data_IF_612579738829
#
_entry.id   IF_612579738829
#
_cell.length_a   1.000
_cell.length_b   1.000
_cell.length_c   1.000
_cell.angle_alpha   90.00
_cell.angle_beta   90.00
_cell.angle_gamma   90.00
#
_symmetry.space_group_name_H-M   'P 1'
#
loop_
_entity.id
_entity.type
_entity.pdbx_description
1 polymer ?
#
# COMPACT_ATOMS: atom_id res chain seq x y z
N UNK A 1 -16.64 19.26 -20.41
CA UNK A 1 -15.56 19.04 -20.08
C UNK A 1 -15.94 18.83 -18.03
N UNK A 2 -15.42 17.70 -17.96
CA UNK A 2 -15.72 17.76 -16.55
C UNK A 2 -14.01 17.96 -15.80
N UNK A 3 -13.59 18.43 -14.66
CA UNK A 3 -12.90 18.76 -13.76
C UNK A 3 -11.55 17.46 -13.49
N UNK A 4 -10.70 17.71 -14.45
CA UNK A 4 -9.58 16.05 -14.45
C UNK A 4 -9.29 16.24 -13.13
N UNK A 5 -9.98 15.74 -11.77
CA UNK A 5 -9.54 16.03 -10.49
C UNK A 5 -8.25 14.99 -10.70
N UNK A 6 -7.15 15.75 -11.00
CA UNK A 6 -5.88 14.82 -10.33
C UNK A 6 -5.59 15.51 -8.85
N UNK A 7 -6.37 15.16 -8.18
CA UNK A 7 -5.85 14.56 -6.72
C UNK A 7 -4.78 13.54 -6.78
N UNK A 8 -3.89 14.10 -6.56
CA UNK A 8 -2.78 12.68 -6.01
C UNK A 8 -3.33 12.31 -4.87
N UNK A 9 -4.00 11.39 -5.58
CA UNK A 9 -4.94 10.52 -4.07
C UNK A 9 -3.99 9.48 -3.27
N UNK A 10 -3.75 9.96 -2.38
CA UNK A 10 -2.74 9.58 -1.48
C UNK A 10 -3.23 7.84 -1.43
N UNK A 11 -2.07 7.23 -1.62
CA UNK A 11 -2.30 4.94 -2.50
C UNK A 11 -3.03 4.64 -1.56
N UNK A 12 -3.93 4.24 -2.20
CA UNK A 12 -5.04 3.30 -1.69
C UNK A 12 -4.58 2.08 -0.41
N UNK A 13 -5.13 1.72 0.48
CA UNK A 13 -4.58 0.46 1.12
C UNK A 13 -4.67 -0.70 -0.03
N UNK A 14 -5.58 -0.63 -0.92
CA UNK A 14 -5.32 -1.68 -1.38
C UNK A 14 -4.37 -1.68 -2.28
N UNK A 15 -4.05 -0.76 -2.71
CA UNK A 15 -2.66 -0.62 -4.04
C UNK A 15 -1.76 -0.89 -2.97
N UNK A 16 -1.28 -0.47 -1.56
CA UNK A 16 -0.13 -0.59 -1.26
C UNK A 16 -0.22 -2.08 -0.84
N UNK A 17 -0.98 -2.82 -0.27
CA UNK A 17 -1.54 -4.14 -0.31
C UNK A 17 -0.94 -5.23 -1.56
N UNK A 18 -1.41 -4.28 -2.62
CA UNK A 18 -0.81 -5.22 -4.13
C UNK A 18 0.62 -5.18 -4.41
N UNK A 19 1.13 -3.88 -3.67
CA UNK A 19 2.63 -3.92 -3.84
C UNK A 19 3.58 -5.04 -2.68
N UNK A 20 2.75 -4.97 -1.70
CA UNK A 20 3.51 -5.95 -0.35
C UNK A 20 3.37 -7.25 -1.43
N UNK A 21 2.63 -7.78 -2.21
CA UNK A 21 2.35 -9.24 -2.23
C UNK A 21 2.99 -9.22 -3.39
N UNK A 22 3.29 -8.08 -4.36
CA UNK A 22 4.57 -8.06 -5.58
C UNK A 22 5.91 -8.42 -4.85
N UNK A 23 6.12 -7.83 -3.72
CA UNK A 23 7.03 -8.47 -2.96
C UNK A 23 7.34 -9.60 -2.65
N UNK A 24 6.64 -10.32 -1.99
CA UNK A 24 6.44 -11.34 -1.81
C UNK A 24 6.80 -12.47 -2.69
N UNK A 25 6.02 -12.11 -3.82
CA UNK A 25 6.11 -13.28 -5.10
C UNK A 25 7.77 -13.03 -5.81
N UNK A 26 8.03 -11.89 -5.54
CA UNK A 26 9.83 -11.24 -6.34
C UNK A 26 10.64 -12.12 -5.27
N UNK A 27 10.71 -11.88 -4.14
CA UNK A 27 11.37 -12.76 -2.94
C UNK A 27 11.13 -14.21 -3.01
N UNK A 28 10.14 -15.27 -3.87
CA UNK A 28 10.30 -16.33 -3.48
C UNK A 28 9.73 -16.88 -2.71
N UNK A 29 9.10 -16.08 -1.88
CA UNK A 29 8.28 -16.48 -0.63
C UNK A 29 9.40 -15.90 0.77
N UNK A 30 10.29 -15.68 0.62
CA UNK A 30 11.29 -15.76 1.46
C UNK A 30 12.01 -13.62 1.64
N UNK A 31 11.61 -13.17 2.45
CA UNK A 31 11.97 -12.06 2.33
C UNK A 31 13.81 -11.98 2.91
N UNK A 32 14.46 -11.19 1.47
CA UNK A 32 15.92 -10.62 2.30
C UNK A 32 15.97 -9.64 3.08
N UNK A 33 17.30 -9.21 3.80
CA UNK A 33 17.14 -7.75 4.24
C UNK A 33 17.18 -6.67 3.95
N UNK A 34 17.02 -7.03 2.82
CA UNK A 34 16.76 -5.60 1.93
C UNK A 34 15.25 -5.55 1.68
N UNK A 35 14.70 -6.64 1.06
CA UNK A 35 13.26 -6.69 1.13
C UNK A 35 12.04 -6.21 1.93
N UNK A 36 13.12 -7.36 3.58
CA UNK A 36 12.05 -6.80 5.13
C UNK A 36 11.75 -5.14 5.27
N UNK A 37 12.87 -3.94 5.01
CA UNK A 37 13.13 -2.72 5.10
C UNK A 37 11.87 -2.13 4.57
N UNK A 38 11.87 -2.88 3.05
CA UNK A 38 10.35 -2.26 2.07
C UNK A 38 9.61 -2.71 2.15
N UNK A 39 9.19 -4.32 3.17
CA UNK A 39 7.95 -4.56 3.40
C UNK A 39 7.70 -3.71 4.67
N UNK A 40 8.71 -3.19 5.69
CA UNK A 40 8.15 -2.57 7.02
C UNK A 40 7.85 -1.14 6.47
N UNK A 41 8.35 -0.66 5.22
CA UNK A 41 8.17 0.48 4.61
C UNK A 41 6.48 0.43 4.08
N UNK A 42 6.20 0.03 3.60
CA UNK A 42 4.98 -0.40 2.92
C UNK A 42 3.99 -1.08 4.11
N UNK A 43 4.40 -1.70 5.31
CA UNK A 43 3.23 -1.93 6.26
C UNK A 43 2.83 -0.76 6.99
N UNK A 44 3.73 0.44 6.94
CA UNK A 44 3.61 1.27 7.88
C UNK A 44 2.51 2.24 7.00
N UNK A 45 3.06 2.59 5.50
CA UNK A 45 2.04 3.09 4.77
C UNK A 45 0.44 2.76 4.68
N UNK A 46 0.54 0.84 4.58
CA UNK A 46 -0.60 0.48 4.35
C UNK A 46 -1.25 0.77 5.94
N UNK A 47 -1.32 0.94 6.66
CA UNK A 47 -1.47 1.31 8.32
C UNK A 47 -2.13 2.76 7.67
N UNK A 48 -1.50 3.67 7.34
CA UNK A 48 -1.79 4.59 7.46
C UNK A 48 -3.43 5.30 5.92
N UNK A 49 -3.18 4.14 5.44
CA UNK A 49 -4.04 4.58 4.97
C UNK A 49 -5.53 3.59 5.07
N UNK A 50 -5.13 2.21 5.57
CA UNK A 50 -6.05 1.70 6.27
C UNK A 50 -6.70 2.17 7.27
N UNK A 51 -6.17 2.83 8.23
CA UNK A 51 -6.81 3.61 9.23
C UNK A 51 -7.57 4.75 8.65
N UNK A 52 -7.59 5.75 7.85
CA UNK A 52 -8.12 6.99 6.91
C UNK A 52 -9.33 6.00 6.04
N UNK A 53 -9.14 4.99 5.67
CA UNK A 53 -10.14 3.93 5.14
C UNK A 53 -11.24 3.54 6.48
N UNK A 54 -11.26 3.35 7.16
CA UNK A 54 -11.96 2.62 8.08
C UNK A 54 -13.44 3.57 8.38
N UNK A 55 -12.79 4.51 8.39
CA UNK A 55 -14.27 5.54 8.83
C UNK A 55 -15.58 5.72 7.79
N UNK A 56 -15.44 4.61 7.03
CA UNK A 56 -16.67 4.55 5.72
C UNK A 56 -17.56 3.40 6.12
N UNK A 57 -18.16 2.89 7.49
CA UNK A 57 -19.15 2.31 7.39
C UNK A 57 -20.58 3.16 7.97
N UNK A 58 -21.44 2.55 6.98
CA UNK A 58 -23.03 3.56 7.23
C UNK A 58 -23.60 2.59 8.24
#
# INVERSE_FOLDING_TARGET
MSPMSSSVSARSAAEVNAEIRDLWQRSGGSLTPQDEVEYQRLLVEWAAAAGGSVRTAV
#
